data_IF_456536188948
#
_entry.id   IF_456536188948
#
_cell.length_a   1.000
_cell.length_b   1.000
_cell.length_c   1.000
_cell.angle_alpha   90.00
_cell.angle_beta   90.00
_cell.angle_gamma   90.00
#
_symmetry.space_group_name_H-M   'P 1'
#
loop_
_entity.id
_entity.type
_entity.pdbx_description
1 polymer ?
#
# COMPACT_ATOMS: atom_id res chain seq x y z
N UNK A 1 10.61 15.53 8.31
CA UNK A 1 11.68 16.05 7.64
C UNK A 1 11.57 17.61 6.82
N UNK A 2 10.66 17.43 5.96
CA UNK A 2 10.57 18.61 5.45
C UNK A 2 9.97 19.66 5.92
N UNK A 3 8.46 19.12 6.29
CA UNK A 3 7.56 19.03 7.77
C UNK A 3 8.13 20.11 8.85
N UNK A 4 9.56 20.12 9.30
CA UNK A 4 9.57 21.27 9.54
C UNK A 4 9.81 23.12 9.80
N UNK A 5 9.76 22.99 8.32
CA UNK A 5 10.14 24.23 7.83
C UNK A 5 9.11 25.08 6.96
N UNK A 6 7.97 24.76 7.60
CA UNK A 6 6.37 24.86 7.13
C UNK A 6 6.04 25.22 8.51
N UNK A 7 5.96 24.48 9.15
CA UNK A 7 5.16 24.61 10.84
C UNK A 7 6.35 25.93 11.86
N UNK A 8 7.38 25.82 11.34
CA UNK A 8 8.58 26.54 11.92
C UNK A 8 8.12 28.36 11.47
N UNK A 9 7.72 28.25 10.58
CA UNK A 9 7.32 29.80 9.76
C UNK A 9 6.02 30.09 10.15
N UNK A 10 5.07 29.21 10.13
CA UNK A 10 3.52 29.90 10.84
C UNK A 10 3.95 30.45 12.29
N UNK A 11 5.04 30.01 12.93
CA UNK A 11 4.95 30.77 14.03
C UNK A 11 5.67 31.93 14.33
N UNK A 12 6.43 32.00 13.33
CA UNK A 12 7.30 33.07 13.32
C UNK A 12 6.55 34.85 12.96
N UNK A 13 5.40 34.35 11.74
CA UNK A 13 4.89 35.19 11.08
C UNK A 13 3.34 35.85 12.25
N UNK A 14 2.50 34.37 12.94
CA UNK A 14 1.44 35.17 14.00
C UNK A 14 2.23 35.43 15.14
N UNK A 15 3.51 35.68 15.14
CA UNK A 15 3.89 35.61 17.01
C UNK A 15 3.47 34.82 17.98
N UNK A 16 3.29 33.54 17.34
CA UNK A 16 2.51 32.54 18.29
C UNK A 16 4.04 31.61 18.28
N UNK A 17 4.39 30.68 19.95
CA UNK A 17 5.45 30.60 20.14
C UNK A 17 5.27 28.82 19.09
N UNK A 18 6.44 28.27 18.44
CA UNK A 18 6.25 26.66 18.57
C UNK A 18 5.82 26.03 18.97
N UNK A 19 4.92 24.57 18.76
CA UNK A 19 4.26 23.57 18.88
C UNK A 19 4.74 22.35 18.52
N UNK A 20 5.11 21.99 17.20
CA UNK A 20 5.11 21.17 16.10
C UNK A 20 6.04 21.21 15.71
N UNK A 21 7.14 20.45 16.05
CA UNK A 21 8.81 20.38 15.53
C UNK A 21 8.50 19.93 13.95
N UNK A 22 8.36 18.95 13.30
CA UNK A 22 7.90 18.19 12.01
C UNK A 22 6.25 18.01 11.76
N UNK A 23 5.73 18.63 10.73
CA UNK A 23 4.05 18.11 10.06
C UNK A 23 3.98 18.43 9.27
N UNK A 24 3.34 18.01 7.71
CA UNK A 24 2.80 16.70 7.74
C UNK A 24 3.30 15.55 7.75
N UNK A 25 3.02 14.55 8.09
CA UNK A 25 3.43 13.09 7.84
C UNK A 25 1.88 12.27 8.59
N UNK A 26 1.08 11.75 7.63
CA UNK A 26 -0.15 11.41 7.88
C UNK A 26 -0.38 9.78 8.11
N UNK A 27 0.59 8.76 8.23
CA UNK A 27 0.53 7.61 8.16
C UNK A 27 -0.19 7.06 9.34
N UNK A 28 0.08 8.40 10.52
CA UNK A 28 -0.46 7.71 11.84
C UNK A 28 -1.94 7.61 11.48
N UNK A 29 -2.45 8.82 11.14
CA UNK A 29 -4.03 8.94 11.02
C UNK A 29 -4.73 7.87 9.94
N UNK A 30 -3.90 8.04 8.83
CA UNK A 30 -4.52 6.72 8.25
C UNK A 30 -4.37 5.00 8.36
N UNK A 31 -3.28 4.67 9.13
CA UNK A 31 -2.97 3.81 9.95
C UNK A 31 -4.06 3.49 10.78
N UNK A 32 -4.31 4.75 11.91
CA UNK A 32 -5.33 5.00 12.72
C UNK A 32 -6.99 4.39 12.31
N UNK A 33 -7.33 4.89 11.18
CA UNK A 33 -8.52 4.67 10.62
C UNK A 33 -8.36 3.10 10.31
N UNK A 34 -7.41 2.88 9.60
CA UNK A 34 -7.25 1.32 9.29
C UNK A 34 -7.21 0.15 10.51
N UNK A 35 -6.50 0.78 10.96
CA UNK A 35 -7.13 0.14 12.70
C UNK A 35 -8.39 -0.07 13.25
N UNK A 36 -8.57 1.01 13.17
CA UNK A 36 -9.77 1.39 13.66
C UNK A 36 -11.12 0.56 13.12
N UNK A 37 -11.06 0.57 11.61
CA UNK A 37 -11.78 -0.27 10.64
C UNK A 37 -11.80 -1.60 10.81
N UNK A 38 -10.29 -1.98 11.29
CA UNK A 38 -10.48 -3.72 11.39
C UNK A 38 -10.30 -4.00 13.04
N UNK A 39 -10.17 -3.41 14.39
CA UNK A 39 -10.67 -3.98 15.19
C UNK A 39 -12.17 -3.85 15.41
N UNK A 40 -12.84 -2.97 14.46
CA UNK A 40 -14.55 -2.48 14.67
C UNK A 40 -14.85 -4.02 13.62
N UNK A 41 -14.10 -4.30 13.14
CA UNK A 41 -14.44 -5.84 11.53
C UNK A 41 -14.05 -6.67 11.94
N UNK A 42 -13.71 -7.31 12.95
CA UNK A 42 -12.90 -8.46 13.34
C UNK A 42 -13.36 -9.27 11.71
N UNK A 43 -12.45 -10.00 11.49
CA UNK A 43 -12.11 -10.66 10.39
C UNK A 43 -13.07 -12.21 10.96
N UNK A 44 -14.60 -11.97 10.25
CA UNK A 44 -15.07 -13.50 10.29
C UNK A 44 -15.09 -14.84 9.60
N UNK A 45 -13.80 -14.76 8.72
CA UNK A 45 -13.30 -15.75 7.89
C UNK A 45 -12.31 -15.85 8.05
N UNK A 46 -11.69 -17.28 8.54
CA UNK A 46 -9.95 -17.24 8.08
C UNK A 46 -9.33 -17.14 7.17
N UNK A 47 -8.07 -16.64 7.47
CA UNK A 47 -7.30 -17.17 6.19
C UNK A 47 -7.27 -18.49 5.54
N UNK A 48 -7.02 -18.28 3.87
CA UNK A 48 -6.92 -19.71 3.09
C UNK A 48 -5.77 -20.36 3.72
N UNK A 49 -5.14 -21.05 4.23
CA UNK A 49 -4.23 -21.83 3.88
C UNK A 49 -3.23 -21.75 2.87
N UNK A 50 -4.04 -22.01 1.37
CA UNK A 50 -3.04 -22.12 0.06
C UNK A 50 -4.05 -20.95 -0.38
N UNK A 51 -3.44 -20.19 -1.39
CA UNK A 51 -3.99 -19.32 -2.34
C UNK A 51 -3.75 -19.82 -3.28
N UNK A 52 -4.92 -19.14 -4.10
CA UNK A 52 -5.59 -19.33 -5.92
C UNK A 52 -4.74 -18.39 -6.76
N UNK A 53 -4.22 -18.11 -6.10
CA UNK A 53 -3.46 -16.81 -7.22
C UNK A 53 -2.43 -15.99 -6.86
N UNK A 54 -1.47 -15.27 -7.58
CA UNK A 54 0.19 -14.83 -7.18
C UNK A 54 -0.26 -14.21 -6.70
N UNK A 55 -0.92 -12.70 -6.99
CA UNK A 55 -1.27 -11.39 -6.40
C UNK A 55 -3.04 -11.11 -5.92
N UNK A 56 -2.70 -10.25 -5.70
CA UNK A 56 -3.86 -9.11 -5.75
C UNK A 56 -3.12 -7.27 -5.82
N UNK A 57 -4.09 -6.71 -7.25
CA UNK A 57 -3.29 -5.17 -7.52
C UNK A 57 -4.71 -4.23 -7.48
N UNK A 58 -5.16 -3.33 -6.77
CA UNK A 58 -6.35 -2.70 -6.01
C UNK A 58 -6.02 -0.81 -6.40
N UNK A 59 -6.65 -0.70 -7.36
CA UNK A 59 -6.33 1.07 -8.14
C UNK A 59 -8.19 1.69 -7.88
N UNK A 60 -8.30 2.19 -6.94
CA UNK A 60 -8.82 3.05 -7.36
C UNK A 60 -9.17 4.02 -8.38
N UNK A 61 -7.87 5.16 -8.50
CA UNK A 61 -7.83 6.39 -9.56
C UNK A 61 -7.01 5.76 -10.63
N UNK A 62 -7.31 6.03 -11.60
CA UNK A 62 -6.64 5.92 -12.61
C UNK A 62 -5.24 7.07 -12.59
N UNK A 63 -4.45 6.42 -12.45
CA UNK A 63 -3.14 7.22 -12.54
C UNK A 63 -1.64 6.91 -13.56
N UNK A 64 -0.73 7.54 -14.24
CA UNK A 64 0.22 6.98 -14.46
C UNK A 64 1.09 5.85 -14.21
N UNK A 65 1.72 5.68 -13.41
CA UNK A 65 2.20 4.59 -12.75
C UNK A 65 1.03 3.27 -12.11
N UNK A 66 -0.16 3.90 -11.91
CA UNK A 66 -1.25 2.82 -11.92
C UNK A 66 -1.11 1.69 -13.38
N UNK A 67 -1.87 2.66 -14.65
CA UNK A 67 -1.85 2.53 -15.87
C UNK A 67 -0.89 1.80 -16.36
N UNK A 68 0.76 2.01 -15.80
CA UNK A 68 1.82 1.45 -16.17
C UNK A 68 1.93 -0.24 -15.73
N UNK A 69 1.27 0.08 -14.21
CA UNK A 69 1.72 -1.52 -13.63
C UNK A 69 0.41 -2.41 -14.06
N UNK A 70 -0.77 -1.91 -14.45
CA UNK A 70 -2.00 -3.00 -15.21
C UNK A 70 -1.39 -3.31 -16.34
N UNK A 71 -1.34 -1.88 -17.54
CA UNK A 71 -0.47 -2.04 -18.63
C UNK A 71 0.20 -3.36 -18.49
N UNK A 72 1.10 -3.48 -17.77
CA UNK A 72 2.31 -4.37 -17.88
C UNK A 72 1.35 -6.31 -17.45
N UNK A 73 1.29 -5.65 -16.43
CA UNK A 73 0.05 -7.32 -16.16
C UNK A 73 -0.51 -7.73 -17.62
N UNK A 74 -1.20 -7.23 -18.10
CA UNK A 74 -1.87 -7.77 -19.64
C UNK A 74 -0.22 -7.80 -20.51
N UNK A 75 0.75 -7.01 -20.74
CA UNK A 75 1.35 -7.26 -21.61
C UNK A 75 2.53 -8.40 -21.51
N UNK A 76 2.19 -9.03 -20.23
CA UNK A 76 2.83 -10.73 -19.74
C UNK A 76 1.94 -11.39 -19.65
N UNK A 77 0.57 -11.29 -19.70
CA UNK A 77 -0.26 -12.39 -19.26
C UNK A 77 -0.69 -12.55 -17.93
N UNK A 78 0.21 -11.51 -16.90
CA UNK A 78 0.40 -11.75 -15.44
C UNK A 78 -1.28 -11.34 -14.75
N UNK A 79 -2.20 -10.85 -16.22
CA UNK A 79 -3.81 -10.71 -15.87
C UNK A 79 -4.43 -11.59 -15.30
N UNK A 80 -3.84 -13.19 -15.72
CA UNK A 80 -4.57 -14.05 -15.32
C UNK A 80 -3.96 -14.63 -13.86
N UNK A 81 -2.85 -14.19 -13.31
CA UNK A 81 -2.16 -14.94 -12.74
C UNK A 81 -2.73 -14.29 -11.19
N UNK A 82 -3.23 -12.98 -10.84
CA UNK A 82 -3.75 -12.23 -10.31
C UNK A 82 -5.55 -11.70 -10.28
N UNK A 83 -5.64 -10.87 -9.06
CA UNK A 83 -6.57 -10.16 -8.92
C UNK A 83 -6.48 -8.68 -9.15
N UNK A 84 -7.39 -8.09 -10.29
CA UNK A 84 -6.80 -6.22 -10.62
C UNK A 84 -7.96 -5.67 -10.39
N UNK A 85 -8.43 -4.61 -9.82
CA UNK A 85 -9.01 -3.10 -10.19
C UNK A 85 -8.82 -2.04 -10.64
N UNK A 86 -9.49 -1.30 -11.44
CA UNK A 86 -8.99 -0.09 -11.84
C UNK A 86 -10.16 1.00 -12.20
N UNK A 87 -10.47 1.26 -11.03
CA UNK A 87 -11.85 1.87 -10.67
C UNK A 87 -12.27 2.63 -11.73
N UNK A 88 -11.90 3.43 -12.27
CA UNK A 88 -11.81 5.26 -12.85
C UNK A 88 -12.45 6.00 -12.05
N UNK A 89 -12.45 6.15 -11.04
CA UNK A 89 -12.76 6.81 -9.98
C UNK A 89 -13.31 8.01 -10.08
N UNK A 90 -12.34 8.91 -10.68
CA UNK A 90 -12.03 10.44 -11.03
C UNK A 90 -12.58 10.61 -12.71
N UNK A 91 -13.16 9.95 -13.18
CA UNK A 91 -12.95 9.69 -14.43
C UNK A 91 -12.06 9.34 -15.35
N UNK A 92 -12.81 8.60 -16.47
CA UNK A 92 -11.29 7.55 -17.43
C UNK A 92 -10.35 9.02 -17.83
N UNK A 93 -9.27 8.49 -18.26
CA UNK A 93 -8.09 9.54 -18.41
C UNK A 93 -7.36 9.06 -19.64
N UNK A 94 -8.70 8.80 -20.66
CA UNK A 94 -8.46 8.19 -22.07
C UNK A 94 -7.74 8.34 -22.86
N UNK A 95 -7.21 9.42 -23.53
CA UNK A 95 -6.26 9.22 -23.84
C UNK A 95 -4.42 8.82 -24.42
N UNK A 96 -4.27 8.87 -22.66
CA UNK A 96 -3.05 8.77 -22.70
C UNK A 96 -2.56 6.99 -22.08
N UNK A 97 -3.98 6.81 -21.57
CA UNK A 97 -3.75 5.54 -20.03
C UNK A 97 -4.73 4.75 -21.12
N UNK A 98 -4.28 4.29 -22.26
CA UNK A 98 -5.20 3.43 -23.06
C UNK A 98 -3.90 2.82 -23.88
N UNK A 99 -3.55 1.05 -24.45
CA UNK A 99 -2.63 0.87 -25.40
C UNK A 99 -3.06 -0.17 -25.82
N UNK A 100 -2.71 -1.08 -26.77
CA UNK A 100 -2.62 -2.67 -27.57
C UNK A 100 -2.77 -3.50 -26.26
N UNK A 101 -2.37 -3.41 -25.38
CA UNK A 101 -2.09 -3.97 -24.01
C UNK A 101 -3.40 -4.16 -22.86
N UNK A 102 -3.08 -2.96 -22.25
CA UNK A 102 -4.48 -2.70 -21.77
C UNK A 102 -5.59 -0.93 -22.19
N UNK A 103 -6.55 -1.08 -22.82
CA UNK A 103 -7.28 0.30 -22.75
C UNK A 103 -8.18 1.01 -21.93
N UNK A 104 -7.65 0.94 -20.70
CA UNK A 104 -7.69 1.81 -19.93
C UNK A 104 -9.13 1.21 -18.99
N UNK A 105 -9.84 -0.15 -19.31
CA UNK A 105 -11.36 0.02 -19.21
C UNK A 105 -11.04 -0.21 -17.96
N UNK A 106 -12.46 -0.26 -17.29
CA UNK A 106 -13.03 -0.45 -15.41
C UNK A 106 -13.14 -1.78 -14.98
N UNK A 107 -11.76 -2.31 -14.43
CA UNK A 107 -11.90 -3.64 -13.87
C UNK A 107 -12.59 -3.27 -12.29
N UNK A 108 -13.29 -4.30 -11.73
CA UNK A 108 -14.11 -4.57 -10.91
C UNK A 108 -14.20 -5.53 -9.68
N UNK A 109 -14.29 -5.35 -8.70
CA UNK A 109 -14.17 -6.80 -7.46
C UNK A 109 -15.19 -6.62 -6.91
N UNK A 110 -15.19 -5.63 -6.09
CA UNK A 110 -16.63 -5.65 -5.36
C UNK A 110 -17.02 -4.10 -5.04
N UNK A 111 -16.59 -2.85 -5.60
CA UNK A 111 -17.16 -1.34 -5.45
C UNK A 111 -16.67 -0.73 -6.69
N UNK A 112 -17.58 -0.41 -7.50
CA UNK A 112 -17.40 0.85 -8.17
C UNK A 112 -16.72 1.80 -8.32
N UNK A 113 -16.29 3.05 -9.10
CA UNK A 113 -15.82 4.15 -8.42
C UNK A 113 -16.38 5.19 -7.77
N UNK A 114 -18.08 5.00 -7.52
CA UNK A 114 -18.52 6.11 -6.96
C UNK A 114 -18.67 5.37 -5.58
N UNK A 115 -19.34 3.80 -5.49
CA UNK A 115 -19.55 3.21 -4.50
C UNK A 115 -18.16 3.12 -3.73
N UNK A 116 -16.88 2.93 -4.02
CA UNK A 116 -15.51 3.02 -3.35
C UNK A 116 -15.37 4.74 -2.31
N UNK A 117 -15.88 5.88 -2.72
CA UNK A 117 -15.97 7.10 -2.14
C UNK A 117 -16.58 6.63 -0.91
N UNK A 118 -18.47 5.89 -1.06
CA UNK A 118 -18.99 5.86 0.51
C UNK A 118 -18.42 5.51 1.58
N UNK A 119 -19.12 6.06 2.95
CA UNK A 119 -18.91 5.50 4.31
C UNK A 119 -17.16 5.22 4.23
N UNK A 120 -16.85 3.85 4.74
CA UNK A 120 -15.68 2.96 5.12
C UNK A 120 -15.57 1.93 3.69
N UNK A 121 -15.79 2.45 2.90
CA UNK A 121 -15.62 1.06 1.76
C UNK A 121 -14.24 1.06 1.20
N UNK A 122 -13.27 2.46 1.01
CA UNK A 122 -11.97 2.36 0.98
C UNK A 122 -11.33 1.64 1.87
N UNK A 123 -12.06 1.01 3.47
CA UNK A 123 -10.98 -0.24 4.24
C UNK A 123 -11.28 -1.26 3.83
N UNK A 124 -12.72 -1.57 3.61
CA UNK A 124 -13.24 -2.98 3.11
C UNK A 124 -12.11 -3.90 2.15
N UNK A 125 -12.08 -5.18 2.23
CA UNK A 125 -11.37 -5.70 1.59
C UNK A 125 -12.47 -6.89 0.55
N UNK A 126 -12.04 -7.02 -0.78
CA UNK A 126 -12.91 -7.58 -1.52
C UNK A 126 -12.61 -8.99 -1.09
N UNK A 127 -13.51 -10.13 -1.77
CA UNK A 127 -13.81 -11.74 -1.09
C UNK A 127 -12.67 -12.49 -1.54
N UNK A 128 -12.16 -11.92 -2.66
CA UNK A 128 -11.37 -12.55 -3.40
C UNK A 128 -9.06 -12.23 -2.96
N UNK A 129 -9.27 -10.83 -1.59
CA UNK A 129 -8.39 -10.71 -1.31
C UNK A 129 -7.62 -11.79 -0.25
N UNK A 130 -8.32 -12.88 0.15
CA UNK A 130 -7.73 -14.17 0.96
C UNK A 130 -7.28 -15.03 0.07
N UNK A 131 -7.20 -15.06 -0.91
CA UNK A 131 -7.05 -15.98 -2.30
C UNK A 131 -5.37 -15.57 -2.83
N UNK A 132 -5.32 -14.45 -3.13
CA UNK A 132 -4.08 -14.14 -3.29
C UNK A 132 -2.44 -14.30 -2.52
N UNK A 133 -1.52 -14.45 -2.70
CA UNK A 133 -0.26 -14.50 -1.96
C UNK A 133 0.81 -13.25 -1.75
N UNK A 134 0.26 -12.52 -3.20
CA UNK A 134 0.87 -10.76 -2.87
C UNK A 134 -0.23 -10.05 -2.68
N UNK A 135 -0.04 -8.88 -2.06
CA UNK A 135 0.10 -7.28 -2.40
C UNK A 135 0.87 -6.33 -3.56
N UNK A 136 0.21 -6.42 -4.73
CA UNK A 136 1.34 -5.34 -5.11
C UNK A 136 0.61 -3.74 -5.39
N UNK A 137 1.30 -3.30 -4.23
CA UNK A 137 0.95 -1.95 -3.76
C UNK A 137 1.54 -0.83 -4.65
N UNK A 138 0.06 -0.38 -5.03
CA UNK A 138 0.11 1.18 -6.24
C UNK A 138 -0.19 2.02 -4.91
N UNK A 139 0.65 2.69 -4.36
CA UNK A 139 0.51 3.92 -3.76
C UNK A 139 -0.23 5.28 -4.81
N UNK A 140 -0.57 6.21 -3.83
CA UNK A 140 -1.65 7.16 -4.38
C UNK A 140 -0.56 8.52 -5.10
N UNK A 141 0.44 8.20 -4.55
CA UNK A 141 1.33 9.08 -5.40
C UNK A 141 2.92 8.52 -5.52
N UNK A 142 3.47 9.01 -6.48
CA UNK A 142 4.98 8.30 -6.36
C UNK A 142 6.13 9.41 -6.64
N UNK A 143 6.75 9.40 -5.64
CA UNK A 143 7.59 10.49 -5.11
C UNK A 143 9.31 10.33 -5.11
N UNK A 144 10.36 11.21 -5.39
CA UNK A 144 11.38 10.31 -5.17
C UNK A 144 12.23 11.83 -4.48
N UNK A 145 11.54 12.82 -3.50
CA UNK A 145 11.73 14.33 -2.87
C UNK A 145 11.07 13.81 -1.09
N UNK A 146 9.85 13.08 -1.36
CA UNK A 146 8.93 12.33 0.03
C UNK A 146 8.32 11.57 -0.06
N UNK A 147 7.85 11.23 1.49
CA UNK A 147 7.49 10.17 1.69
C UNK A 147 5.63 10.13 1.79
N UNK A 148 5.40 9.19 1.19
CA UNK A 148 4.02 9.44 1.15
C UNK A 148 3.18 7.87 1.51
N UNK A 149 2.43 7.54 2.33
CA UNK A 149 1.82 5.85 2.48
C UNK A 149 0.38 6.13 3.24
N UNK A 150 -0.19 5.54 2.84
CA UNK A 150 -1.86 5.34 2.74
C UNK A 150 -2.12 4.07 3.30
N UNK A 151 -3.46 3.47 3.52
CA UNK A 151 -4.03 2.60 4.23
C UNK A 151 -3.70 1.33 3.11
N UNK A 152 -3.57 1.64 1.75
CA UNK A 152 -2.64 0.53 1.15
C UNK A 152 -1.61 -0.20 1.69
N UNK A 153 -0.72 0.45 2.32
CA UNK A 153 0.54 -0.37 3.07
C UNK A 153 0.02 -0.69 4.38
N UNK A 154 -0.45 0.19 4.88
CA UNK A 154 -1.23 -0.96 6.21
C UNK A 154 -1.88 -1.82 6.13
N UNK A 155 -2.98 -2.35 5.43
CA UNK A 155 -3.41 -3.13 5.03
C UNK A 155 -3.15 -4.57 5.11
N UNK A 156 -1.83 -4.45 3.69
CA UNK A 156 -1.38 -6.12 3.86
C UNK A 156 -0.92 -7.01 4.87
N UNK A 157 0.01 -5.21 5.79
CA UNK A 157 0.74 -5.86 7.01
C UNK A 157 -0.40 -6.13 8.35
N UNK A 158 -1.62 -5.49 7.96
CA UNK A 158 -2.98 -5.98 9.15
C UNK A 158 -3.43 -7.07 9.01
N UNK A 159 -3.72 -7.39 7.30
CA UNK A 159 -4.54 -8.99 6.59
C UNK A 159 -3.10 -9.74 6.82
N UNK A 160 -1.74 -9.69 7.41
CA UNK A 160 -0.97 -10.86 7.21
C UNK A 160 -0.69 -11.03 5.83
N UNK A 161 -0.65 -9.73 4.62
CA UNK A 161 -0.40 -10.60 3.11
C UNK A 161 1.38 -9.95 2.62
N UNK A 162 2.16 -10.74 2.63
CA UNK A 162 3.31 -10.23 1.68
C UNK A 162 2.76 -8.95 0.61
N UNK A 163 3.72 -8.25 0.79
CA UNK A 163 3.40 -6.91 -0.24
C UNK A 163 4.77 -7.03 -1.46
N UNK A 164 4.34 -6.02 -2.53
CA UNK A 164 5.75 -5.41 -2.89
C UNK A 164 4.95 -3.90 -3.41
N UNK A 165 5.67 -2.75 -3.29
CA UNK A 165 5.02 -1.97 -3.14
C UNK A 165 5.64 -0.99 -4.51
N UNK A 166 5.25 0.16 -5.11
CA UNK A 166 5.38 1.04 -6.02
C UNK A 166 4.89 2.56 -5.18
N UNK A 167 5.78 2.94 -4.86
CA UNK A 167 5.88 4.40 -4.23
C UNK A 167 6.68 5.11 -3.82
N UNK A 168 6.86 5.92 -3.24
CA UNK A 168 7.82 7.04 -2.96
C UNK A 168 9.45 6.22 -2.70
N UNK A 169 10.34 6.80 -2.79
CA UNK A 169 11.39 6.26 -2.19
C UNK A 169 11.68 6.27 -1.37
N UNK A 170 12.59 5.02 -0.75
CA UNK A 170 13.68 4.87 0.31
C UNK A 170 12.28 4.49 1.10
N UNK A 171 10.25 3.79 0.71
CA UNK A 171 9.50 3.60 1.57
C UNK A 171 9.88 2.02 2.39
N UNK A 172 10.31 1.33 2.07
CA UNK A 172 10.33 0.09 2.30
C UNK A 172 11.81 0.09 3.68
N UNK A 173 12.46 0.73 3.34
CA UNK A 173 13.88 1.04 4.32
C UNK A 173 13.03 2.02 5.27
N UNK A 174 11.89 2.67 4.98
CA UNK A 174 11.03 3.61 6.19
C UNK A 174 10.90 2.69 7.07
N UNK A 175 9.53 1.74 6.20
CA UNK A 175 9.18 1.29 7.66
C UNK A 175 9.82 -0.29 8.03
N UNK A 176 10.75 -0.36 7.43
CA UNK A 176 11.99 -0.90 8.39
C UNK A 176 12.20 -0.26 9.59
N UNK A 177 12.90 1.00 9.51
CA UNK A 177 13.77 1.87 10.08
C UNK A 177 13.33 2.42 11.37
N UNK A 178 11.90 3.12 10.77
CA UNK A 178 10.75 3.70 11.66
C UNK A 178 9.64 3.26 12.04
N UNK A 179 9.03 2.25 11.89
CA UNK A 179 8.35 0.93 12.04
C UNK A 179 8.29 0.07 12.60
N UNK A 180 9.52 -0.62 12.82
CA UNK A 180 10.17 -1.73 12.94
C UNK A 180 9.51 -3.12 11.65
N UNK A 181 9.29 -2.34 10.48
CA UNK A 181 8.49 -3.99 10.08
C UNK A 181 9.32 -4.39 9.46
N UNK A 182 9.69 -5.80 9.77
CA UNK A 182 10.52 -7.38 9.00
C UNK A 182 9.92 -7.42 7.21
N UNK A 183 10.83 -7.32 6.57
CA UNK A 183 10.44 -6.68 5.16
C UNK A 183 11.47 -8.59 4.72
N UNK A 184 10.34 -9.17 3.80
CA UNK A 184 10.81 -10.28 3.24
C UNK A 184 11.74 -10.32 2.27
N UNK A 185 12.90 -10.17 2.42
CA UNK A 185 14.25 -10.19 2.01
C UNK A 185 14.40 -11.47 1.37
N UNK A 186 13.65 -13.04 1.70
CA UNK A 186 14.15 -13.89 1.57
C UNK A 186 13.44 -14.25 -0.51
N UNK A 187 12.30 -13.47 -0.60
CA UNK A 187 11.72 -13.57 -1.54
C UNK A 187 11.36 -12.55 -2.39
N UNK A 188 11.85 -11.11 -1.71
CA UNK A 188 11.74 -9.51 -2.90
C UNK A 188 13.03 -9.16 -2.43
N UNK A 189 13.30 -9.04 -3.58
CA UNK A 189 14.65 -7.79 -3.56
C UNK A 189 14.25 -7.13 -3.99
N UNK A 190 14.66 -5.56 -2.17
CA UNK A 190 14.27 -4.54 -2.35
C UNK A 190 15.58 -3.49 -3.06
N UNK A 191 15.88 -4.06 -3.82
CA UNK A 191 17.50 -2.84 -4.69
C UNK A 191 16.50 -1.76 -4.93
N UNK A 192 15.01 -2.14 -5.29
CA UNK A 192 14.38 -0.65 -6.07
C UNK A 192 14.03 0.33 -4.96
N UNK A 193 14.20 0.22 -3.95
CA UNK A 193 13.40 0.97 -2.97
C UNK A 193 14.01 2.49 -2.81
N UNK A 194 15.35 2.61 -3.28
CA UNK A 194 15.98 3.83 -3.59
C UNK A 194 16.61 4.43 -4.85
N UNK A 195 15.88 3.54 -6.07
CA UNK A 195 16.53 3.85 -7.49
C UNK A 195 15.12 4.70 -7.60
N UNK A 196 15.28 5.76 -8.41
CA UNK A 196 14.31 6.93 -8.38
C UNK A 196 13.69 6.19 -9.99
N UNK A 197 12.24 7.15 -9.92
CA UNK A 197 11.09 6.73 -10.97
C UNK A 197 11.89 7.47 -12.51
N UNK A 198 11.26 6.22 -13.22
CA UNK A 198 10.69 5.29 -13.56
C UNK A 198 11.64 4.22 -13.32
N UNK A 199 12.59 4.31 -12.78
CA UNK A 199 13.43 3.22 -13.25
C UNK A 199 13.24 2.38 -11.75
N UNK A 200 13.02 2.55 -10.93
CA UNK A 200 12.24 1.91 -9.52
C UNK A 200 11.20 0.59 -10.14
N UNK A 201 9.87 1.07 -10.76
CA UNK A 201 9.08 0.27 -11.76
C UNK A 201 9.89 -0.54 -12.42
N UNK A 202 10.51 -0.45 -13.13
CA UNK A 202 11.82 -1.23 -14.23
C UNK A 202 12.12 -2.81 -12.96
N UNK A 203 12.81 -1.93 -11.72
CA UNK A 203 13.49 -2.82 -11.00
C UNK A 203 12.70 -3.77 -10.07
N UNK A 204 11.30 -3.22 -10.14
CA UNK A 204 10.41 -3.95 -9.20
C UNK A 204 9.64 -5.05 -10.14
N UNK A 205 9.54 -5.08 -10.87
CA UNK A 205 9.18 -5.73 -12.66
C UNK A 205 10.21 -6.93 -12.67
N UNK A 206 11.37 -6.09 -12.95
CA UNK A 206 12.47 -7.26 -13.95
C UNK A 206 13.42 -8.11 -12.37
N UNK A 207 13.89 -7.06 -11.55
CA UNK A 207 14.19 -8.01 -10.32
C UNK A 207 13.44 -8.45 -9.36
N UNK A 208 12.25 -8.59 -9.51
CA UNK A 208 10.79 -9.76 -8.51
C UNK A 208 10.11 -9.78 -9.65
N UNK A 209 8.70 -9.71 -10.03
CA UNK A 209 7.84 -10.39 -10.47
C UNK A 209 7.60 -10.46 -11.19
N UNK A 210 8.85 -10.78 -12.42
CA UNK A 210 8.75 -11.40 -13.76
C UNK A 210 9.48 -12.83 -13.07
N UNK A 211 9.91 -13.06 -11.92
CA UNK A 211 10.70 -14.54 -11.07
C UNK A 211 9.16 -14.46 -10.31
N UNK A 212 8.53 -14.01 -9.62
CA UNK A 212 7.24 -13.93 -8.61
C UNK A 212 6.73 -14.90 -9.67
N UNK A 213 6.10 -13.77 -10.49
CA UNK A 213 4.95 -14.75 -11.23
C UNK A 213 5.42 -16.09 -12.40
N UNK A 214 6.75 -16.49 -12.60
CA UNK A 214 6.84 -17.47 -13.37
C UNK A 214 6.79 -18.47 -11.87
N UNK A 215 7.23 -18.32 -10.66
CA UNK A 215 6.94 -19.74 -9.85
C UNK A 215 5.62 -19.65 -9.89
N UNK A 216 5.75 -21.51 -9.68
CA UNK A 216 4.42 -21.96 -9.26
C UNK A 216 3.50 -21.90 -8.13
N UNK A 217 2.39 -21.90 -8.13
CA UNK A 217 1.32 -20.92 -7.32
C UNK A 217 1.59 -22.08 -5.58
N UNK A 218 2.02 -23.46 -5.76
CA UNK A 218 2.19 -24.30 -5.37
C UNK A 218 3.63 -24.13 -4.30
N UNK A 219 4.65 -23.78 -4.82
CA UNK A 219 6.26 -23.21 -4.02
C UNK A 219 5.44 -22.09 -3.13
N UNK A 220 5.14 -20.64 -4.05
CA UNK A 220 4.55 -19.69 -3.24
C UNK A 220 3.44 -19.99 -2.30
N UNK A 221 3.01 -21.07 -1.76
CA UNK A 221 2.13 -21.37 -0.94
C UNK A 221 2.76 -22.12 -0.02
N UNK A 222 4.27 -23.25 -0.56
CA UNK A 222 5.03 -23.36 0.62
C UNK A 222 5.66 -22.46 1.05
N UNK A 223 6.30 -21.58 0.53
CA UNK A 223 7.25 -20.25 0.82
C UNK A 223 6.36 -19.31 1.63
N UNK A 224 5.03 -19.21 1.66
CA UNK A 224 3.81 -18.22 2.45
C UNK A 224 4.00 -19.37 3.68
N UNK A 225 3.68 -20.52 3.72
CA UNK A 225 3.42 -21.21 4.84
C UNK A 225 4.74 -21.57 5.83
N UNK A 226 6.02 -21.21 5.45
CA UNK A 226 7.31 -21.48 6.36
C UNK A 226 6.75 -20.94 7.49
N UNK A 227 7.35 -21.19 9.15
CA UNK A 227 7.41 -20.60 10.19
C UNK A 227 7.64 -19.40 9.61
N UNK A 228 9.62 -18.99 9.11
CA UNK A 228 9.62 -17.97 9.58
C UNK A 228 8.74 -16.98 8.40
N UNK A 229 8.27 -17.28 7.68
CA UNK A 229 6.69 -16.36 7.22
C UNK A 229 5.88 -15.97 7.86
N UNK A 230 5.62 -16.82 8.33
CA UNK A 230 4.46 -16.31 9.35
C UNK A 230 4.58 -15.99 10.56
N UNK A 231 5.82 -16.41 11.05
CA UNK A 231 6.93 -15.00 12.03
C UNK A 231 6.76 -14.20 11.53
N UNK A 232 7.31 -13.51 10.52
CA UNK A 232 7.49 -12.65 10.01
C UNK A 232 5.79 -11.53 9.88
N UNK A 233 5.11 -11.84 8.97
CA UNK A 233 3.43 -11.82 9.06
C UNK A 233 2.99 -11.37 10.43
N UNK A 234 2.51 -12.22 11.32
CA UNK A 234 2.43 -12.28 12.54
C UNK A 234 3.18 -11.00 13.81
N UNK A 235 4.56 -10.79 13.42
CA UNK A 235 5.00 -9.83 14.21
C UNK A 235 4.49 -8.71 13.83
N UNK A 236 4.54 -8.38 12.29
CA UNK A 236 4.69 -7.29 11.41
C UNK A 236 2.81 -6.46 11.79
N UNK A 237 2.21 -7.50 11.60
CA UNK A 237 0.86 -7.34 12.12
C UNK A 237 0.77 -7.27 13.80
N UNK A 238 1.41 -7.66 14.57
CA UNK A 238 1.13 -7.48 16.39
C UNK A 238 2.04 -5.97 16.33
N UNK A 239 3.06 -5.91 15.74
CA UNK A 239 3.63 -4.61 15.59
C UNK A 239 2.92 -3.38 15.25
N UNK A 240 1.92 -3.40 14.30
CA UNK A 240 0.99 -2.35 13.80
C UNK A 240 -0.17 -2.31 14.82
N UNK A 241 -0.68 -3.12 15.18
CA UNK A 241 -1.66 -3.36 16.26
C UNK A 241 -1.71 -2.97 17.61
N UNK A 242 -0.32 -3.18 18.61
CA UNK A 242 0.50 -2.47 19.72
C UNK A 242 1.32 -1.05 18.90
N UNK A 243 0.90 -0.23 18.23
CA UNK A 243 1.88 0.62 18.12
C UNK A 243 1.20 1.84 18.47
N UNK A 244 1.47 2.18 20.00
CA UNK A 244 1.22 3.89 19.85
C UNK A 244 0.88 4.83 18.89
N UNK A 245 -0.13 5.22 18.72
CA UNK A 245 -0.18 6.20 17.62
C UNK A 245 -0.52 7.50 18.38
N UNK A 246 0.21 8.17 18.52
CA UNK A 246 -0.13 9.53 19.24
C UNK A 246 -1.02 10.49 18.33
N UNK A 247 -2.00 10.33 18.59
CA UNK A 247 -3.15 10.81 17.97
C UNK A 247 -2.75 12.60 17.75
N UNK A 248 -2.71 12.95 16.87
CA UNK A 248 -2.57 14.11 15.66
C UNK A 248 -3.59 15.34 16.37
N UNK A 249 -4.67 14.61 16.14
CA UNK A 249 -5.86 15.24 16.87
C UNK A 249 -5.93 15.21 18.61
N UNK A 250 -5.12 14.01 18.97
CA UNK A 250 -5.44 14.54 20.85
C UNK A 250 -4.16 15.11 21.18
N UNK A 251 -3.49 16.01 20.29
CA UNK A 251 -2.39 16.80 20.85
C UNK A 251 -2.36 18.02 20.04
N UNK A 252 -3.03 17.99 18.99
CA UNK A 252 -3.39 19.73 18.57
C UNK A 252 -4.71 20.32 18.84
N UNK A 253 -5.71 19.31 19.12
CA UNK A 253 -7.35 19.94 19.77
C UNK A 253 -7.00 20.01 21.07
N UNK A 254 -6.59 18.85 21.45
CA UNK A 254 -6.45 18.95 22.89
C UNK A 254 -5.58 19.94 23.95
N UNK A 255 -4.56 21.14 22.58
CA UNK A 255 -4.23 22.27 22.77
C UNK A 255 -4.62 23.83 21.83
N UNK A 256 -5.76 23.61 21.37
CA UNK A 256 -6.16 24.61 20.40
C UNK A 256 -7.69 24.90 20.93
N UNK A 257 -8.44 23.70 21.65
CA UNK A 257 -10.01 24.11 22.02
C UNK A 257 -9.72 23.17 23.71
N UNK A 258 -8.68 23.30 24.38
CA UNK A 258 -8.40 22.46 25.65
C UNK A 258 -8.98 21.07 25.78
#
# INVERSE_FOLDING_TARGET
AYLVKNYDRWCKNHKEKKVFGHVIFYPYALLQRTINYYNKNPIKRKHLPNKYKHFICMNAAAKPHRFRMVEKMFSEGWDKKGYITYLNRYGENTSHMANENFQGQTLTLDFDGKQIEQNENQEIMPREYKQAVFDIVNESIISDTSLFLTEKVWKPILYKNPFIILGSKGTCKHLEKYWGIKLHNDMINYSFDYVDYPHRFNRIVDDNLRRIMNTPIEELNEWLNLESTQEILSYNQHKLLNMEIQAMEYYVDKKIHG
#
